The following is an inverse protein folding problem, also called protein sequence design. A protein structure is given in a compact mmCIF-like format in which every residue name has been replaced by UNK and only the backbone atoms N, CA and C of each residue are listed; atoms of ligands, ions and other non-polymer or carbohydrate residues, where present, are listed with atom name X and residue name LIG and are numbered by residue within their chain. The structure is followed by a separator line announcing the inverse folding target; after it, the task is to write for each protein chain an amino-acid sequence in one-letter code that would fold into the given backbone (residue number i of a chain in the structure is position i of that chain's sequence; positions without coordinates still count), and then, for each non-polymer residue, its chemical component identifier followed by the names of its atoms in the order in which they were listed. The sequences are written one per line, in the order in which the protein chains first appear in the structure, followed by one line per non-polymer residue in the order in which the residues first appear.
data_IF_025946908730
#
_entry.id   IF_025946908730
#
_cell.length_a   1.000
_cell.length_b   1.000
_cell.length_c   1.000
_cell.angle_alpha   90.00
_cell.angle_beta   90.00
_cell.angle_gamma   90.00
#
_symmetry.space_group_name_H-M   'P 1'
#
loop_
_entity.id
_entity.type
_entity.pdbx_description
1 polymer ?
#
# COMPACT_ATOMS: atom_id res chain seq x y z
N UNK A 1 15.74 -7.90 -6.79
CA UNK A 1 14.74 -8.40 -6.13
C UNK A 1 15.02 -9.73 -5.10
N UNK A 2 14.30 -9.92 -4.18
CA UNK A 2 14.65 -11.34 -3.22
C UNK A 2 13.13 -11.60 -3.19
N UNK A 3 12.11 -11.48 -3.14
CA UNK A 3 10.99 -11.71 -3.09
C UNK A 3 10.38 -12.76 -4.57
N UNK A 4 10.49 -13.80 -4.63
CA UNK A 4 10.63 -14.77 -6.41
C UNK A 4 8.97 -14.36 -6.93
N UNK A 5 8.18 -14.46 -5.61
CA UNK A 5 6.68 -14.47 -6.55
C UNK A 5 5.99 -13.27 -6.16
N UNK A 6 6.55 -12.04 -6.49
CA UNK A 6 6.27 -10.70 -6.78
C UNK A 6 6.59 -10.75 -8.06
N UNK A 7 5.38 -10.47 -8.87
CA UNK A 7 5.41 -10.36 -10.52
C UNK A 7 5.89 -9.34 -11.42
N UNK A 8 4.97 -8.10 -10.32
CA UNK A 8 5.16 -6.92 -11.02
C UNK A 8 5.48 -5.97 -9.73
N UNK A 9 6.18 -4.89 -10.00
CA UNK A 9 6.60 -4.16 -8.96
C UNK A 9 6.35 -2.38 -9.47
N UNK A 10 4.98 -1.97 -9.23
CA UNK A 10 4.88 -0.83 -10.06
C UNK A 10 5.48 0.30 -8.73
N UNK A 11 6.31 1.31 -9.23
CA UNK A 11 6.88 2.45 -8.35
C UNK A 11 6.36 3.53 -8.56
N UNK A 12 5.03 4.16 -7.94
CA UNK A 12 4.36 5.62 -8.10
C UNK A 12 5.80 6.49 -7.13
N UNK A 13 5.72 7.31 -8.28
CA UNK A 13 6.56 8.68 -7.54
C UNK A 13 6.58 9.92 -8.28
N UNK A 14 7.01 10.75 -7.93
CA UNK A 14 7.13 12.54 -8.41
C UNK A 14 7.48 12.92 -9.83
N UNK A 15 6.82 13.59 -10.48
CA UNK A 15 7.19 13.71 -11.94
C UNK A 15 9.13 14.05 -11.75
N UNK A 16 9.15 14.89 -10.63
CA UNK A 16 10.33 15.97 -10.39
C UNK A 16 11.26 14.62 -10.08
N UNK A 17 11.25 13.80 -9.77
CA UNK A 17 12.41 12.70 -9.54
C UNK A 17 12.64 11.70 -10.93
N UNK A 18 12.02 11.58 -11.66
CA UNK A 18 11.95 10.56 -13.16
C UNK A 18 13.28 10.25 -13.41
N UNK A 19 14.41 11.33 -13.55
CA UNK A 19 15.94 10.84 -13.98
C UNK A 19 16.66 9.58 -13.11
N UNK A 20 16.66 10.62 -11.60
CA UNK A 20 16.83 9.88 -10.36
C UNK A 20 16.24 8.24 -9.80
N UNK A 21 14.95 8.31 -10.27
CA UNK A 21 14.03 6.82 -10.63
C UNK A 21 14.61 5.79 -11.47
N UNK A 22 14.86 6.08 -13.00
CA UNK A 22 15.18 5.81 -14.31
C UNK A 22 16.58 5.36 -14.17
N UNK A 23 17.58 6.23 -13.48
CA UNK A 23 19.37 5.43 -13.10
C UNK A 23 19.26 4.62 -11.46
N UNK A 24 18.17 4.76 -10.63
CA UNK A 24 17.96 3.63 -9.88
C UNK A 24 17.54 2.28 -9.76
N UNK A 25 16.78 2.70 -11.00
CA UNK A 25 16.08 1.13 -11.38
C UNK A 25 16.94 0.81 -12.49
N UNK A 26 18.02 1.12 -13.47
CA UNK A 26 19.03 0.96 -14.21
C UNK A 26 19.58 0.25 -13.35
N UNK A 27 20.22 0.55 -11.71
CA UNK A 27 21.76 0.07 -11.65
C UNK A 27 21.00 -1.45 -10.46
N UNK A 28 19.41 -1.35 -10.39
CA UNK A 28 19.14 -2.88 -9.74
C UNK A 28 19.23 -4.10 -10.53
N UNK A 29 19.16 -3.63 -11.53
CA UNK A 29 18.97 -4.99 -13.24
C UNK A 29 17.87 -5.70 -12.82
N UNK A 30 17.10 -4.99 -12.73
CA UNK A 30 15.70 -6.16 -12.46
C UNK A 30 14.36 -4.90 -13.30
N UNK A 31 14.77 -4.70 -14.86
CA UNK A 31 13.85 -3.77 -15.52
C UNK A 31 12.75 -4.40 -16.02
N UNK A 32 13.00 -5.35 -16.06
CA UNK A 32 11.39 -6.03 -16.39
C UNK A 32 10.38 -6.36 -15.22
N UNK A 33 10.77 -6.06 -14.19
CA UNK A 33 9.82 -6.25 -13.06
C UNK A 33 9.38 -4.84 -12.32
N UNK A 34 10.27 -4.19 -12.76
CA UNK A 34 10.05 -2.80 -11.70
C UNK A 34 9.38 -1.71 -12.89
N UNK A 35 8.65 -1.31 -12.72
CA UNK A 35 8.15 -0.25 -13.48
C UNK A 35 7.73 0.92 -12.98
N UNK A 36 8.18 2.38 -13.22
CA UNK A 36 8.06 3.83 -12.93
C UNK A 36 6.70 4.04 -13.83
N UNK A 37 6.16 4.75 -12.61
CA UNK A 37 4.62 5.66 -12.80
C UNK A 37 5.05 6.65 -12.16
N UNK A 38 4.40 7.58 -12.95
CA UNK A 38 3.87 9.11 -12.36
C UNK A 38 2.88 9.09 -11.27
N UNK A 39 2.94 9.98 -10.32
CA UNK A 39 1.87 9.93 -9.04
C UNK A 39 1.04 11.13 -9.26
N UNK A 40 0.28 11.44 -8.61
CA UNK A 40 -0.44 12.39 -8.66
C UNK A 40 -0.71 13.18 -7.39
N UNK A 41 -1.79 14.39 -7.40
CA UNK A 41 -1.62 15.47 -6.08
C UNK A 41 -1.92 14.94 -4.96
N UNK A 42 -2.41 13.72 -4.57
CA UNK A 42 -2.72 13.10 -3.93
C UNK A 42 -2.23 11.51 -3.65
N UNK A 43 -2.51 10.70 -2.13
CA UNK A 43 -2.23 9.58 -2.13
C UNK A 43 -2.70 8.15 -2.60
N UNK A 44 -4.54 8.62 -2.82
CA UNK A 44 -4.85 7.77 -3.43
C UNK A 44 -4.86 8.01 -5.44
N UNK A 45 -5.02 9.45 -5.59
CA UNK A 45 -4.94 9.21 -7.36
C UNK A 45 -4.08 8.85 -7.76
N UNK A 46 -2.51 8.85 -6.98
CA UNK A 46 -1.06 8.18 -7.28
C UNK A 46 -1.62 6.54 -7.18
N UNK A 47 -2.54 6.18 -6.33
CA UNK A 47 -2.34 4.41 -6.04
C UNK A 47 -3.40 4.75 -7.39
N UNK A 48 -3.84 4.97 -7.74
CA UNK A 48 -5.21 4.67 -8.80
C UNK A 48 -4.19 4.63 -10.24
N UNK A 49 -3.09 5.64 -10.40
CA UNK A 49 -2.60 5.81 -11.32
C UNK A 49 -1.33 4.28 -11.79
N UNK A 50 -1.17 3.80 -10.29
CA UNK A 50 -0.27 2.26 -10.60
C UNK A 50 -1.32 1.55 -10.42
N UNK A 51 -2.53 1.05 -10.14
CA UNK A 51 -3.61 0.41 -10.45
C UNK A 51 -3.78 0.19 -12.00
N UNK A 52 -3.85 1.39 -12.79
CA UNK A 52 -4.53 1.45 -14.27
C UNK A 52 -3.53 1.73 -14.76
N UNK A 53 -1.74 1.22 -14.12
CA UNK A 53 -0.73 0.71 -15.59
C UNK A 53 -1.23 -0.79 -15.62
N UNK A 54 -1.61 -1.19 -14.19
CA UNK A 54 -1.32 -3.41 -14.94
C UNK A 54 -2.43 -3.09 -15.76
N UNK A 55 -3.35 -2.84 -16.39
CA UNK A 55 -4.15 -2.51 -17.81
C UNK A 55 -3.71 -2.01 -18.58
N UNK A 56 -3.39 -0.48 -18.44
CA UNK A 56 -2.38 -0.08 -19.59
C UNK A 56 -1.11 -1.04 -19.67
N UNK A 57 -0.06 -1.95 -19.19
CA UNK A 57 0.84 -2.70 -19.49
C UNK A 57 0.18 -4.17 -20.11
N UNK A 58 -1.49 -4.43 -20.63
CA UNK A 58 -1.81 -5.69 -20.91
C UNK A 58 -1.09 -6.55 -20.16
N UNK A 59 -1.05 -6.42 -19.24
CA UNK A 59 -0.60 -7.70 -18.45
C UNK A 59 -1.64 -8.59 -17.84
N UNK A 60 -1.07 -9.88 -17.63
CA UNK A 60 -2.13 -10.65 -17.31
C UNK A 60 -2.90 -9.97 -15.71
N UNK A 61 -3.96 -9.86 -15.48
CA UNK A 61 -4.51 -9.26 -14.28
C UNK A 61 -4.05 -10.43 -13.27
N UNK A 62 -3.64 -9.29 -12.13
CA UNK A 62 -3.04 -10.40 -10.64
C UNK A 62 -4.53 -10.55 -10.13
N UNK A 63 -4.21 -11.97 -9.32
CA UNK A 63 -5.04 -12.36 -7.75
C UNK A 63 -5.25 -11.40 -6.94
N UNK A 64 -4.29 -10.90 -6.78
CA UNK A 64 -3.59 -9.84 -5.45
C UNK A 64 -2.85 -8.65 -6.01
N UNK A 65 -3.54 -7.42 -5.23
CA UNK A 65 -2.56 -6.40 -5.27
C UNK A 65 -1.90 -6.24 -3.90
N UNK A 66 -0.63 -5.56 -3.73
CA UNK A 66 -0.34 -5.15 -2.13
C UNK A 66 0.42 -3.77 -2.73
N UNK A 67 -0.12 -3.13 -1.87
CA UNK A 67 -0.13 -1.65 -1.99
C UNK A 67 0.75 -1.06 -0.17
N UNK A 68 2.07 -0.66 -0.73
CA UNK A 68 2.58 -0.18 0.60
C UNK A 68 3.37 1.01 0.12
N UNK A 69 3.66 1.74 1.60
CA UNK A 69 4.44 2.95 1.44
C UNK A 69 5.82 2.81 1.25
N UNK A 70 6.67 3.63 0.40
CA UNK A 70 8.06 4.13 -0.50
C UNK A 70 8.52 4.20 0.78
N UNK A 71 8.57 5.04 1.53
CA UNK A 71 9.14 5.51 3.05
C UNK A 71 9.33 4.31 3.68
N UNK A 72 8.64 3.15 4.15
CA UNK A 72 9.00 2.03 4.71
C UNK A 72 9.43 1.04 4.17
N UNK A 73 10.99 1.00 3.76
CA UNK A 73 11.58 -0.15 3.21
C UNK A 73 11.65 -1.59 3.61
N UNK A 74 11.12 -2.10 4.91
CA UNK A 74 11.76 -3.04 5.42
C UNK A 74 10.23 -3.60 5.60
N UNK A 75 9.94 -4.75 5.47
CA UNK A 75 9.08 -5.95 5.15
C UNK A 75 9.38 -7.49 5.44
N UNK A 76 8.52 -8.08 6.04
CA UNK A 76 9.20 -9.39 6.41
C UNK A 76 8.08 -10.54 5.34
N UNK A 77 9.04 -11.27 4.66
CA UNK A 77 8.18 -12.45 3.49
C UNK A 77 7.30 -12.59 3.94
N UNK A 78 7.18 -12.93 5.38
CA UNK A 78 6.24 -13.82 5.88
C UNK A 78 4.96 -12.35 6.40
N UNK A 79 4.80 -12.00 6.59
CA UNK A 79 3.95 -11.11 6.83
C UNK A 79 3.13 -10.99 5.79
N UNK A 80 4.19 -10.63 4.46
CA UNK A 80 3.13 -10.35 2.87
C UNK A 80 2.41 -11.46 2.91
N UNK A 81 2.83 -13.06 3.08
CA UNK A 81 2.41 -13.84 2.80
C UNK A 81 1.13 -14.34 3.28
N UNK A 82 1.19 -13.63 4.45
CA UNK A 82 -0.15 -13.46 5.30
C UNK A 82 -0.88 -12.78 4.37
N UNK A 83 -0.86 -11.08 4.40
CA UNK A 83 -1.49 -10.52 3.83
C UNK A 83 -2.24 -10.82 3.00
N UNK A 84 -1.28 -11.26 1.48
CA UNK A 84 -1.68 -12.05 0.08
C UNK A 84 -2.86 -13.55 0.56
N UNK A 85 -2.85 -14.07 1.68
CA UNK A 85 -3.28 -15.29 1.69
C UNK A 85 -4.98 -15.17 2.42
N UNK A 86 -4.99 -14.03 3.16
CA UNK A 86 -6.08 -13.15 3.89
C UNK A 86 -6.99 -12.32 2.79
N UNK A 87 -6.27 -11.45 1.95
CA UNK A 87 -6.70 -10.54 0.20
C UNK A 87 -7.59 -12.14 -0.26
N UNK A 88 -7.02 -12.63 -0.78
CA UNK A 88 -7.25 -14.04 -1.10
C UNK A 88 -8.80 -14.34 -0.73
N UNK A 89 -8.70 -14.81 0.88
CA UNK A 89 -9.72 -15.56 1.29
C UNK A 89 -10.56 -14.36 1.55
N UNK A 90 -10.69 -13.36 1.90
CA UNK A 90 -11.59 -11.96 2.58
C UNK A 90 -11.54 -11.14 1.71
N UNK A 91 -10.94 -11.14 0.68
CA UNK A 91 -11.17 -9.80 -0.56
C UNK A 91 -9.72 -8.97 -0.39
N UNK A 92 -9.65 -8.40 1.50
CA UNK A 92 -9.01 -7.24 1.68
C UNK A 92 -7.90 -7.74 2.99
N UNK A 93 -7.11 -7.57 3.25
CA UNK A 93 -6.35 -7.67 4.52
C UNK A 93 -5.39 -6.42 4.14
N UNK A 94 -5.13 -5.89 6.09
CA UNK A 94 -3.89 -4.74 6.27
C UNK A 94 -3.54 -4.85 7.36
N UNK A 95 -2.69 -4.34 7.65
CA UNK A 95 -1.85 -5.02 9.27
C UNK A 95 -2.23 -2.90 10.20
N UNK A 96 -2.54 -3.59 11.37
CA UNK A 96 -3.09 -2.69 12.49
C UNK A 96 -1.52 -2.57 13.88
N UNK A 97 -1.76 -1.53 14.58
CA UNK A 97 -0.83 -1.64 16.04
C UNK A 97 -1.45 -0.62 16.59
N UNK A 98 -1.36 -1.04 18.22
CA UNK A 98 -2.11 -0.38 18.75
C UNK A 98 -1.44 1.03 19.34
N UNK A 99 -2.12 1.91 19.60
CA UNK A 99 -1.66 3.55 19.57
C UNK A 99 -1.18 3.65 20.68
N UNK A 100 -0.31 4.42 20.55
CA UNK A 100 0.81 4.41 21.78
C UNK A 100 0.47 5.93 22.61
N UNK A 101 0.03 6.67 22.15
CA UNK A 101 -0.89 7.99 22.39
C UNK A 101 -2.27 7.64 22.20
N UNK A 102 -2.52 8.68 23.15
CA UNK A 102 -4.09 9.37 23.27
C UNK A 102 -4.87 9.94 21.95
N UNK A 103 -5.75 9.66 21.58
CA UNK A 103 -6.40 10.20 20.08
C UNK A 103 -7.14 10.87 20.83
N UNK A 104 -7.76 12.27 20.36
CA UNK A 104 -8.87 13.15 20.85
C UNK A 104 -9.41 13.17 19.76
N UNK A 105 -10.87 13.52 19.75
CA UNK A 105 -11.82 14.19 18.59
C UNK A 105 -12.18 15.81 19.38
N UNK A 106 -11.97 16.93 18.51
CA UNK A 106 -11.73 18.12 18.87
C UNK A 106 -12.98 18.87 17.98
N UNK A 107 -13.53 19.77 18.67
CA UNK A 107 -14.82 20.72 17.93
C UNK A 107 -13.87 21.74 16.48
N UNK A 108 -14.37 22.52 16.09
CA UNK A 108 -13.67 23.00 15.33
C UNK A 108 -13.33 24.66 15.92
N UNK A 109 -13.68 24.79 17.45
CA UNK A 109 -12.74 26.06 18.13
C UNK A 109 -11.90 25.05 18.83
N UNK A 110 -11.54 23.92 18.13
CA UNK A 110 -9.95 22.78 19.09
C UNK A 110 -10.35 22.86 20.71
N UNK A 111 -11.43 23.22 20.88
CA UNK A 111 -12.38 22.45 22.74
C UNK A 111 -12.01 20.95 22.51
N UNK A 112 -11.40 20.23 23.46
CA UNK A 112 -11.59 18.75 23.66
C UNK A 112 -13.30 18.08 23.64
N UNK A 113 -13.74 17.40 22.59
CA UNK A 113 -15.07 16.79 22.44
C UNK A 113 -14.90 15.89 23.38
N UNK A 114 -14.35 14.26 22.72
CA UNK A 114 -13.51 13.22 23.09
C UNK A 114 -12.13 12.70 23.44
N UNK A 115 -12.13 11.79 24.48
CA UNK A 115 -11.07 10.78 24.01
C UNK A 115 -11.25 9.56 23.65
N UNK A 116 -10.88 8.88 22.83
CA UNK A 116 -11.33 7.49 21.64
C UNK A 116 -10.93 6.26 23.13
N UNK A 117 -11.36 5.51 23.46
CA UNK A 117 -10.73 4.31 23.70
C UNK A 117 -10.04 3.33 23.25
N UNK A 118 -8.44 3.64 23.07
CA UNK A 118 -7.81 3.06 22.57
C UNK A 118 -7.64 1.51 22.97
N UNK A 119 -7.80 1.29 23.70
CA UNK A 119 -8.52 -0.37 23.93
C UNK A 119 -9.41 -1.10 22.29
N UNK A 120 -9.63 0.25 21.53
CA UNK A 120 -10.91 -0.20 20.41
C UNK A 120 -10.45 0.45 19.15
N UNK A 121 -9.22 0.89 19.50
CA UNK A 121 -8.98 2.01 18.23
C UNK A 121 -7.50 1.12 17.50
N UNK A 122 -6.69 1.62 17.09
CA UNK A 122 -5.60 1.36 16.34
C UNK A 122 -5.30 1.88 15.04
N UNK A 123 -3.88 2.08 15.06
CA UNK A 123 -3.43 2.80 13.88
C UNK A 123 -3.47 1.87 12.89
N UNK A 124 -3.46 2.41 11.17
CA UNK A 124 -3.55 1.15 10.25
C UNK A 124 -2.29 1.86 9.90
N UNK A 125 -1.31 0.75 9.10
CA UNK A 125 -0.29 0.66 8.93
C UNK A 125 -0.15 -0.04 7.15
N UNK A 126 0.76 0.10 6.86
CA UNK A 126 1.09 -0.52 5.51
C UNK A 126 2.45 -1.26 5.84
N UNK A 127 2.52 -2.74 5.24
CA UNK A 127 1.67 -3.40 3.32
C UNK A 127 0.08 -3.76 3.90
N UNK A 128 -0.68 -3.25 2.89
CA UNK A 128 -2.26 -3.57 2.37
C UNK A 128 -2.17 -4.61 1.89
N UNK A 129 -2.83 -5.56 1.50
CA UNK A 129 -3.23 -6.37 0.31
C UNK A 129 -4.67 -6.76 -0.08
N UNK A 130 -5.06 -7.01 -1.08
CA UNK A 130 -6.40 -6.41 -1.48
C UNK A 130 -6.54 -7.64 -3.09
N UNK A 131 -7.90 -8.06 -3.19
CA UNK A 131 -8.58 -8.87 -4.38
C UNK A 131 -7.87 -7.60 -5.28
N UNK A 132 -7.48 -8.18 -6.66
CA UNK A 132 -7.02 -7.47 -7.45
C UNK A 132 -8.63 -6.39 -8.36
N UNK A 133 -9.66 -7.35 -8.15
CA UNK A 133 -10.65 -6.85 -8.83
C UNK A 133 -11.36 -6.00 -7.73
N UNK A 134 -11.45 -6.30 -6.39
CA UNK A 134 -12.42 -5.33 -4.90
C UNK A 134 -11.35 -3.86 -5.13
N UNK A 135 -9.89 -3.87 -5.31
CA UNK A 135 -9.88 -2.21 -5.18
C UNK A 135 -9.21 -1.92 -6.28
N UNK A 136 -9.52 -2.72 -7.93
CA UNK A 136 -10.26 -1.74 -9.05
C UNK A 136 -11.77 -1.10 -8.96
N UNK A 137 -12.73 -2.13 -8.49
CA UNK A 137 -13.65 -1.62 -8.51
C UNK A 137 -13.90 -0.58 -7.48
N UNK A 138 -13.45 -0.44 -6.25
CA UNK A 138 -13.32 0.73 -5.29
C UNK A 138 -12.92 1.54 -6.34
N UNK A 139 -11.69 2.05 -6.77
CA UNK A 139 -11.17 2.84 -6.88
C UNK A 139 -11.98 3.47 -8.51
N UNK A 140 -12.59 2.54 -9.02
CA UNK A 140 -14.18 2.86 -10.37
C UNK A 140 -14.80 3.87 -9.61
N UNK A 141 -15.69 3.75 -8.32
CA UNK A 141 -16.56 4.24 -7.85
C UNK A 141 -16.34 4.82 -6.73
N UNK A 142 -15.26 5.58 -5.88
CA UNK A 142 -14.93 6.18 -5.17
C UNK A 142 -14.72 7.75 -5.29
N UNK A 143 -15.36 8.65 -4.63
CA UNK A 143 -15.74 10.47 -4.90
C UNK A 143 -14.88 10.75 -5.20
N UNK A 144 -14.71 11.94 -5.89
CA UNK A 144 -13.42 12.99 -5.66
C UNK A 144 -13.30 13.45 -4.55
N UNK A 145 -14.35 13.57 -3.28
CA UNK A 145 -14.10 13.76 -2.16
C UNK A 145 -13.06 12.63 -1.35
N UNK A 146 -13.02 11.22 -1.74
CA UNK A 146 -12.37 10.21 -1.18
C UNK A 146 -11.18 10.05 -1.73
N UNK A 147 -10.61 10.81 -3.39
CA UNK A 147 -9.57 10.81 -3.73
C UNK A 147 -8.90 12.11 -3.23
N UNK A 148 -9.80 12.81 -2.36
CA UNK A 148 -8.92 14.06 -2.10
C UNK A 148 -8.55 14.09 -0.89
N UNK A 149 -9.46 13.69 0.19
CA UNK A 149 -9.11 13.59 1.74
C UNK A 149 -9.55 12.16 2.23
N UNK A 150 -9.55 11.17 1.74
CA UNK A 150 -9.41 9.96 2.35
C UNK A 150 -8.14 9.74 2.60
N UNK A 151 -7.64 8.40 3.50
CA UNK A 151 -6.44 8.02 3.61
C UNK A 151 -5.87 7.11 3.16
N UNK A 152 -7.15 5.74 3.66
CA UNK A 152 -7.18 4.03 3.62
C UNK A 152 -7.60 4.00 2.38
N UNK A 153 -7.16 3.01 2.16
CA UNK A 153 -7.14 2.14 1.17
C UNK A 153 -8.30 1.00 1.54
N UNK A 154 -8.57 0.25 2.53
CA UNK A 154 -9.22 -0.56 3.32
C UNK A 154 -10.63 -0.14 3.58
N UNK A 155 -10.84 1.23 3.98
CA UNK A 155 -12.18 2.06 4.18
C UNK A 155 -12.60 2.10 2.77
N UNK A 156 -11.97 2.13 1.61
CA UNK A 156 -12.18 2.41 -0.48
C UNK A 156 -12.45 0.96 -0.45
N UNK A 157 -12.12 -0.07 -0.13
CA UNK A 157 -12.34 -1.30 -0.56
C UNK A 157 -14.23 -1.69 -0.15
N UNK A 158 -13.98 -1.66 1.76
CA UNK A 158 -14.93 -2.07 2.44
C UNK A 158 -16.54 -1.30 2.10
N UNK A 159 -16.08 -0.10 1.74
CA UNK A 159 -17.08 0.76 1.41
C UNK A 159 -17.88 0.79 -0.45
N UNK A 160 -16.95 0.61 -1.06
CA UNK A 160 -17.50 0.96 -3.04
C UNK A 160 -17.49 -0.45 -3.21
N UNK A 161 -16.31 -1.70 -2.93
CA UNK A 161 -16.32 -2.85 -3.05
C UNK A 161 -17.54 -3.88 -2.32
N UNK A 162 -17.57 -3.63 -1.36
CA UNK A 162 -18.71 -4.25 -0.48
C UNK A 162 -17.34 -5.84 0.22
N UNK A 163 -16.52 -5.40 0.44
CA UNK A 163 -15.32 -6.51 0.72
C UNK A 163 -15.22 -6.22 2.20
N UNK A 164 -14.68 -7.60 2.46
CA UNK A 164 -14.58 -8.20 3.81
C UNK A 164 -13.08 -7.78 4.00
N UNK A 165 -12.46 -7.03 5.32
CA UNK A 165 -11.16 -6.73 5.25
C UNK A 165 -10.83 -7.46 6.70
N UNK A 166 -9.42 -7.98 6.51
CA UNK A 166 -8.82 -8.97 7.56
C UNK A 166 -7.79 -8.35 7.91
N UNK A 167 -7.62 -7.58 9.49
CA UNK A 167 -6.53 -7.65 10.07
C UNK A 167 -6.02 -8.23 10.82
N UNK A 168 -4.34 -7.68 10.64
CA UNK A 168 -3.30 -8.43 11.09
C UNK A 168 -2.55 -7.57 11.87
N UNK A 169 -2.76 -7.76 13.72
CA UNK A 169 -2.15 -7.03 14.80
C UNK A 169 -0.46 -7.24 14.49
N UNK A 170 0.42 -6.12 14.07
CA UNK A 170 1.60 -6.21 14.66
C UNK A 170 2.16 -6.06 15.68
N UNK A 171 3.31 -7.29 16.01
CA UNK A 171 3.64 -7.07 17.62
C UNK A 171 4.84 -6.18 17.33
N UNK A 172 5.51 -5.35 18.61
CA UNK A 172 6.23 -4.74 18.84
C UNK A 172 7.64 -4.26 17.74
N UNK A 173 8.13 -5.71 17.42
CA UNK A 173 9.40 -6.02 15.98
C UNK A 173 8.89 -5.16 15.13
N UNK A 174 7.61 -5.77 14.69
CA UNK A 174 6.59 -5.14 13.44
C UNK A 174 6.32 -3.77 13.33
N UNK A 175 5.84 -3.39 14.46
CA UNK A 175 5.43 -1.59 14.58
C UNK A 175 6.47 -1.03 14.51
N UNK A 176 7.80 -1.37 14.44
CA UNK A 176 9.22 -1.11 14.29
C UNK A 176 9.78 -1.46 13.28
N UNK A 177 9.76 -2.19 12.28
CA UNK A 177 10.76 -3.26 11.82
C UNK A 177 11.60 -2.80 10.96
N UNK A 178 12.84 -2.74 11.21
CA UNK A 178 13.88 -2.36 10.56
C UNK A 178 14.49 -3.17 9.76
N UNK A 179 13.97 -4.46 8.84
CA UNK A 179 14.78 -5.08 8.09
C UNK A 179 14.33 -6.41 7.36
N UNK A 180 14.45 -5.56 6.17
CA UNK A 180 14.25 -6.25 4.43
C UNK A 180 13.85 -5.67 3.44
N UNK A 181 14.74 -5.51 2.46
CA UNK A 181 14.64 -3.99 1.51
C UNK A 181 13.63 -4.84 0.43
N UNK A 182 12.65 -4.31 0.36
CA UNK A 182 12.02 -5.01 -1.26
C UNK A 182 12.60 -4.72 -2.87
N UNK A 183 13.27 -2.98 -2.14
CA UNK A 183 13.97 -2.47 -3.44
C UNK A 183 15.19 -2.00 -2.42
N UNK A 184 16.52 -1.95 -3.07
CA UNK A 184 17.27 -1.78 -2.23
C UNK A 184 17.90 -0.72 -1.52
N UNK A 185 18.24 -0.42 -0.61
CA UNK A 185 18.86 0.54 0.41
C UNK A 185 18.78 2.30 -0.17
N UNK A 186 19.10 2.64 -1.72
CA UNK A 186 19.11 3.27 -2.53
C UNK A 186 17.92 3.71 -2.48
N UNK A 187 16.69 3.10 -2.15
CA UNK A 187 15.31 3.90 -2.41
C UNK A 187 14.87 4.64 -1.07
N UNK A 188 15.82 4.07 0.01
CA UNK A 188 15.23 4.46 1.75
C UNK A 188 15.72 6.22 1.52
N UNK A 189 16.97 6.50 0.30
CA UNK A 189 17.09 7.78 0.76
C UNK A 189 16.31 8.57 0.02
N UNK A 190 15.78 8.21 -0.49
CA UNK A 190 14.70 9.20 -1.94
C UNK A 190 13.14 9.52 -0.80
N UNK A 191 13.27 10.85 -0.39
CA UNK A 191 12.18 11.75 0.54
C UNK A 191 11.08 11.53 -0.08
N UNK A 192 10.51 10.85 -1.12
CA UNK A 192 8.99 11.06 -1.88
C UNK A 192 8.94 9.83 -3.03
N UNK A 193 9.40 8.35 -2.42
CA UNK A 193 9.19 7.45 -3.45
C UNK A 193 7.16 7.43 -2.57
N UNK A 194 6.13 7.70 -3.41
CA UNK A 194 4.86 7.77 -2.31
C UNK A 194 4.57 6.28 -2.40
N UNK A 195 4.41 5.32 -3.26
CA UNK A 195 4.02 3.88 -3.18
C UNK A 195 4.63 2.47 -4.00
N UNK A 196 4.83 1.53 -3.40
CA UNK A 196 4.95 0.37 -3.60
C UNK A 196 3.73 -0.30 -4.11
N UNK A 197 3.18 -0.58 -5.34
CA UNK A 197 2.24 -1.55 -5.79
C UNK A 197 2.96 -2.96 -6.57
N UNK A 198 2.83 -3.89 -5.53
CA UNK A 198 2.95 -5.11 -6.28
C UNK A 198 1.65 -6.27 -6.24
N UNK A 199 2.65 -6.61 -7.31
CA UNK A 199 1.38 -7.77 -7.53
C UNK A 199 1.53 -9.23 -7.70
N UNK A 200 0.64 -10.37 -8.03
CA UNK A 200 0.67 -11.16 -6.90
C UNK A 200 -0.07 -11.89 -7.83
N UNK A 201 0.80 -12.99 -8.50
CA UNK A 201 -0.71 -14.59 -9.21
C UNK A 201 -0.12 -15.71 -8.31
N UNK A 202 -1.51 -16.26 -7.97
CA UNK A 202 -1.55 -17.55 -6.78
C UNK A 202 -0.78 -18.55 -7.53
N UNK A 203 -0.68 -18.67 -8.65
CA UNK A 203 -0.39 -19.80 -9.73
C UNK A 203 1.27 -19.70 -9.74
N UNK A 204 1.61 -19.07 -9.27
CA UNK A 204 3.89 -18.38 -8.71
C UNK A 204 4.46 -18.82 -7.82
N UNK A 205 3.15 -19.72 -6.64
CA UNK A 205 3.64 -20.23 -5.45
C UNK A 205 3.80 -21.69 -5.97
#
# INVERSE_FOLDING_TARGET
FRIKWIDKLIVVFDAENSKLMEEIVGSIGHQNRIHLVIGSATRHRSIANGIQAIVAKEWPLPDVVVVHDGARPLLEESLLNQLVSFALKYGASGVICKLTSTVLSVSNEHFLDNALDRTKHFASETPQAFRYESIKEAYNKCSEDDYTFNTECLDLVQRYASTQVKLIEANASQSRLRKIFIVQKEFSEIKRIFYFIATFNANLK
#
